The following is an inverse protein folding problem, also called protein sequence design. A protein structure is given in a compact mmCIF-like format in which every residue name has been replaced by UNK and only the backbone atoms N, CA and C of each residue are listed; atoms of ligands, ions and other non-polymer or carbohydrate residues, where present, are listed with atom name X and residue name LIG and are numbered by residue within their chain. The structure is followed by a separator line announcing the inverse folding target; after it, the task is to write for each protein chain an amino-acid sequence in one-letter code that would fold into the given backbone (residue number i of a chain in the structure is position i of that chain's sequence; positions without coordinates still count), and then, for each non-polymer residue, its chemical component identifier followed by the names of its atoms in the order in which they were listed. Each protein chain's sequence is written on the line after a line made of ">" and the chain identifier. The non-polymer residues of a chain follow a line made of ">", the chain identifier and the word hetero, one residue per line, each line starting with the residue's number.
data_IF_251901254184
#
_entry.id   IF_251901254184
#
_cell.length_a   1.000
_cell.length_b   1.000
_cell.length_c   1.000
_cell.angle_alpha   90.00
_cell.angle_beta   90.00
_cell.angle_gamma   90.00
#
_symmetry.space_group_name_H-M   'P 1'
#
loop_
_entity.id
_entity.type
_entity.pdbx_description
1 polymer ?
#
# COMPACT_ATOMS: atom_id res chain seq x y z
N UNK A 1 -8.53 66.26 47.39
CA UNK A 1 -9.13 64.89 48.21
C UNK A 1 -9.04 64.01 46.17
N UNK A 2 -8.24 63.60 46.75
CA UNK A 2 -7.74 62.33 45.84
C UNK A 2 -9.36 61.25 45.01
N UNK A 3 -9.19 61.61 43.77
CA UNK A 3 -10.17 60.11 43.55
C UNK A 3 -9.66 58.93 43.07
N UNK A 4 -9.98 57.93 43.25
CA UNK A 4 -9.56 56.87 42.74
C UNK A 4 -10.57 56.65 41.85
N UNK A 5 -9.30 55.83 40.40
CA UNK A 5 -9.91 55.53 38.79
C UNK A 5 -10.02 53.89 39.05
N UNK A 6 -11.38 53.51 38.95
CA UNK A 6 -11.44 52.04 39.37
C UNK A 6 -11.27 51.36 37.77
N UNK A 7 -10.13 50.62 37.56
CA UNK A 7 -9.87 50.17 35.95
C UNK A 7 -10.82 48.86 36.34
N UNK A 8 -11.64 48.69 35.03
CA UNK A 8 -12.11 48.00 34.75
C UNK A 8 -11.96 46.52 34.30
N UNK A 9 -12.06 45.23 34.84
CA UNK A 9 -11.51 44.35 33.91
C UNK A 9 -11.26 44.02 32.17
N UNK A 10 -10.38 44.02 32.07
CA UNK A 10 -10.46 43.35 30.14
C UNK A 10 -11.03 42.29 29.90
N UNK A 11 -11.79 42.36 29.03
CA UNK A 11 -12.95 41.38 28.40
C UNK A 11 -11.82 39.51 28.00
N UNK A 12 -11.87 38.60 28.29
CA UNK A 12 -11.24 37.23 28.18
C UNK A 12 -11.23 37.72 26.53
N UNK A 13 -9.89 37.10 26.01
CA UNK A 13 -9.97 37.00 24.29
C UNK A 13 -11.02 35.48 23.82
N UNK A 14 -11.53 35.85 23.19
CA UNK A 14 -12.55 35.20 22.17
C UNK A 14 -11.57 33.92 21.30
N UNK A 15 -12.63 32.27 21.45
CA UNK A 15 -11.51 31.62 20.91
C UNK A 15 -11.95 31.72 19.39
N UNK A 16 -10.55 31.63 18.92
CA UNK A 16 -10.31 31.37 16.95
C UNK A 16 -11.15 30.53 16.93
N UNK A 17 -11.67 30.96 15.70
CA UNK A 17 -12.62 29.83 14.87
C UNK A 17 -11.57 28.95 14.37
N UNK A 18 -11.69 27.82 14.84
CA UNK A 18 -11.06 26.40 14.25
C UNK A 18 -11.10 26.29 12.56
N UNK A 19 -10.48 27.04 11.66
CA UNK A 19 -10.28 26.80 10.22
C UNK A 19 -10.94 25.70 9.79
N UNK A 20 -11.32 24.60 9.34
CA UNK A 20 -11.63 23.29 9.26
C UNK A 20 -11.23 23.42 8.02
N UNK A 21 -10.30 22.11 7.99
CA UNK A 21 -9.40 21.34 7.09
C UNK A 21 -10.27 21.42 5.13
N UNK A 22 -9.42 21.58 4.42
CA UNK A 22 -10.13 21.74 3.24
C UNK A 22 -10.34 19.87 2.50
N UNK A 23 -11.95 19.43 2.13
CA UNK A 23 -12.25 18.36 2.08
C UNK A 23 -11.39 17.96 0.80
N UNK A 24 -10.66 16.80 1.18
CA UNK A 24 -9.76 16.07 -0.30
C UNK A 24 -11.11 16.26 -1.34
N UNK A 25 -10.47 16.84 -2.61
CA UNK A 25 -11.54 16.10 -3.89
C UNK A 25 -11.51 14.75 -3.93
N UNK A 26 -13.13 14.41 -4.17
CA UNK A 26 -13.51 13.07 -4.71
C UNK A 26 -12.27 12.08 -5.76
N UNK A 27 -11.44 11.66 -5.08
CA UNK A 27 -10.40 10.84 -6.03
C UNK A 27 -11.58 9.67 -7.18
N UNK A 28 -10.85 9.69 -8.37
CA UNK A 28 -11.89 8.92 -9.57
C UNK A 28 -12.06 7.72 -9.09
N UNK A 29 -13.33 7.25 -8.90
CA UNK A 29 -13.72 5.86 -8.89
C UNK A 29 -12.79 4.59 -9.61
N UNK A 30 -11.77 3.84 -9.83
CA UNK A 30 -10.87 3.07 -10.20
C UNK A 30 -12.36 2.11 -11.00
N UNK A 31 -12.44 2.09 -12.54
CA UNK A 31 -12.95 1.52 -13.33
C UNK A 31 -12.14 -0.01 -12.82
N UNK A 32 -13.57 -0.70 -12.31
CA UNK A 32 -13.81 -2.52 -12.20
C UNK A 32 -14.27 -3.49 -13.79
N UNK A 33 -12.52 -3.27 -13.90
CA UNK A 33 -12.24 -4.90 -15.07
C UNK A 33 -11.83 -5.63 -13.55
N UNK A 34 -12.41 -6.54 -14.36
CA UNK A 34 -11.60 -8.39 -13.26
C UNK A 34 -10.09 -8.28 -14.62
N UNK A 35 -9.23 -8.67 -13.87
CA UNK A 35 -7.99 -9.50 -15.19
C UNK A 35 -8.46 -9.69 -16.06
N UNK A 36 -7.83 -9.11 -17.46
CA UNK A 36 -8.17 -9.40 -18.27
C UNK A 36 -6.97 -10.48 -18.49
N UNK A 37 -7.44 -11.82 -18.78
CA UNK A 37 -6.56 -13.09 -18.07
C UNK A 37 -5.13 -13.27 -18.54
N UNK A 38 -4.48 -11.83 -19.03
CA UNK A 38 -3.41 -12.23 -19.42
C UNK A 38 -2.52 -11.70 -18.14
N UNK A 39 -3.10 -10.53 -17.63
CA UNK A 39 -2.24 -10.05 -16.25
C UNK A 39 -2.26 -10.92 -15.02
N UNK A 40 -1.27 -11.28 -14.26
CA UNK A 40 -1.04 -11.66 -13.43
C UNK A 40 -1.96 -11.31 -11.98
N UNK A 41 -1.93 -9.92 -11.94
CA UNK A 41 -2.81 -9.57 -10.94
C UNK A 41 -3.85 -7.94 -11.95
N UNK A 42 -4.85 -7.35 -11.44
CA UNK A 42 -4.79 -5.89 -11.52
C UNK A 42 -5.18 -5.49 -10.25
N UNK A 43 -6.00 -4.37 -9.75
CA UNK A 43 -6.51 -3.40 -9.04
C UNK A 43 -7.41 -3.35 -9.18
N UNK A 44 -8.99 -3.64 -8.82
CA UNK A 44 -10.13 -3.56 -8.75
C UNK A 44 -11.42 -2.58 -8.32
N UNK A 45 -10.61 -2.37 -6.78
CA UNK A 45 -11.03 -1.35 -6.73
C UNK A 45 -9.79 -0.65 -5.36
N UNK A 46 -10.54 0.77 -5.33
CA UNK A 46 -9.45 1.82 -4.57
C UNK A 46 -8.54 2.26 -5.24
N UNK A 47 -7.25 2.83 -4.75
CA UNK A 47 -6.42 4.08 -4.94
C UNK A 47 -4.93 3.25 -5.22
N UNK A 48 -5.30 1.52 -5.12
CA UNK A 48 -3.41 1.68 -5.16
C UNK A 48 -3.32 1.27 -6.89
N UNK A 49 -2.29 1.24 -7.12
CA UNK A 49 -1.61 1.18 -9.09
C UNK A 49 -1.11 -0.33 -8.79
N UNK A 50 -0.65 -0.55 -10.02
CA UNK A 50 0.01 -1.25 -10.99
C UNK A 50 1.17 -0.75 -11.60
N UNK A 51 2.57 -0.35 -10.91
CA UNK A 51 3.33 0.63 -11.55
C UNK A 51 3.95 -0.20 -13.03
N UNK A 52 4.81 0.53 -13.67
CA UNK A 52 5.50 -0.09 -15.27
C UNK A 52 6.32 -1.00 -15.24
N UNK A 53 6.47 -1.37 -13.90
CA UNK A 53 7.72 -3.30 -13.90
C UNK A 53 6.48 -3.99 -13.87
N UNK A 54 5.11 -3.76 -13.13
CA UNK A 54 3.98 -4.90 -13.39
C UNK A 54 4.19 -4.75 -11.72
N UNK A 55 5.13 -3.83 -10.96
CA UNK A 55 4.35 -4.37 -9.09
C UNK A 55 3.47 -3.49 -8.75
N UNK A 56 2.78 -4.21 -7.81
CA UNK A 56 1.31 -3.24 -7.28
C UNK A 56 2.06 -3.02 -6.15
N UNK A 57 1.21 -1.76 -6.00
CA UNK A 57 1.37 -0.55 -5.26
C UNK A 57 0.86 0.36 -4.08
N UNK A 58 0.85 0.44 -3.12
CA UNK A 58 0.22 1.35 -2.02
C UNK A 58 -0.27 2.55 -3.27
N UNK A 59 -1.09 3.15 -2.69
CA UNK A 59 -1.53 4.93 -2.99
C UNK A 59 -0.52 5.70 -2.90
N UNK A 60 -0.53 6.08 -4.47
CA UNK A 60 0.24 7.53 -4.12
C UNK A 60 2.28 6.86 -4.03
N UNK A 61 2.36 5.86 -4.11
CA UNK A 61 3.56 5.07 -4.13
C UNK A 61 4.47 5.73 -4.96
N UNK A 62 5.65 6.66 -4.82
CA UNK A 62 6.39 6.42 -4.05
C UNK A 62 6.41 7.21 -2.60
N UNK A 63 5.25 8.10 -2.90
CA UNK A 63 4.76 9.07 -1.91
C UNK A 63 4.28 8.51 -0.90
N UNK A 64 4.11 9.06 0.67
CA UNK A 64 2.98 8.27 1.75
C UNK A 64 2.03 8.18 1.40
N UNK A 65 1.46 7.11 1.94
CA UNK A 65 -0.41 6.49 1.67
C UNK A 65 -0.92 7.85 2.06
N UNK A 66 -2.21 8.37 2.02
CA UNK A 66 -3.11 8.89 2.84
C UNK A 66 -3.90 7.64 4.55
N UNK A 67 -4.35 8.19 5.20
CA UNK A 67 -5.33 8.25 6.20
C UNK A 67 -6.83 7.66 5.16
N UNK A 68 -7.15 6.77 6.03
CA UNK A 68 -8.80 5.89 5.75
C UNK A 68 -8.82 5.66 4.23
N UNK A 69 -7.35 5.12 3.62
CA UNK A 69 -7.41 4.50 2.76
C UNK A 69 -7.98 3.14 2.38
N UNK A 70 -8.32 2.25 1.14
CA UNK A 70 -8.60 1.07 1.08
C UNK A 70 -8.23 0.54 -0.45
N UNK A 71 -8.14 -0.73 -0.49
CA UNK A 71 -7.94 -1.40 -2.35
C UNK A 71 -7.71 -2.72 -1.80
N UNK A 72 -8.57 -3.32 -3.59
CA UNK A 72 -8.55 -4.48 -3.07
C UNK A 72 -7.73 -4.94 -4.68
N UNK A 73 -7.10 -5.77 -4.70
CA UNK A 73 -6.40 -6.31 -5.63
C UNK A 73 -6.88 -7.82 -5.94
N UNK A 74 -7.54 -8.68 -7.19
CA UNK A 74 -7.76 -9.43 -7.78
C UNK A 74 -6.74 -10.31 -8.48
N UNK A 75 -6.18 -11.39 -8.40
CA UNK A 75 -4.71 -12.10 -8.94
C UNK A 75 -5.47 -13.29 -9.63
N UNK A 76 -4.58 -13.60 -10.81
CA UNK A 76 -5.05 -14.69 -11.61
C UNK A 76 -4.15 -15.65 -11.13
N UNK A 77 -4.66 -16.68 -10.08
CA UNK A 77 -3.53 -17.95 -9.63
C UNK A 77 -3.19 -18.69 -10.49
N UNK A 78 -3.61 -18.81 -11.78
CA UNK A 78 -2.32 -19.51 -13.29
C UNK A 78 -1.57 -18.84 -13.43
N UNK A 79 -0.99 -17.37 -13.35
CA UNK A 79 -0.10 -16.81 -13.87
C UNK A 79 0.31 -15.85 -12.48
N UNK A 80 0.55 -16.54 -11.25
CA UNK A 80 1.10 -15.02 -10.07
C UNK A 80 2.12 -16.31 -9.44
N UNK A 81 2.80 -15.69 -9.07
CA UNK A 81 4.62 -16.37 -8.39
C UNK A 81 4.47 -15.48 -7.24
N UNK A 82 5.31 -16.21 -6.52
CA UNK A 82 5.75 -15.85 -4.73
C UNK A 82 5.82 -13.71 -5.01
N UNK A 83 5.54 -13.70 -4.40
CA UNK A 83 5.58 -12.34 -3.81
C UNK A 83 7.35 -11.58 -3.18
N UNK A 84 7.35 -10.45 -3.70
CA UNK A 84 8.52 -9.83 -3.02
C UNK A 84 8.35 -8.73 -2.64
N UNK A 85 8.84 -8.18 -1.28
CA UNK A 85 8.22 -6.57 -1.26
C UNK A 85 9.32 -5.84 -1.04
N UNK A 86 9.30 -5.43 -2.71
CA UNK A 86 10.30 -4.53 -3.00
C UNK A 86 10.58 -3.29 -1.75
N UNK A 87 9.94 -2.67 -1.52
CA UNK A 87 9.53 -2.07 -0.26
C UNK A 87 8.51 -2.55 0.71
N UNK A 88 8.36 -2.24 2.04
CA UNK A 88 7.35 -2.05 2.44
C UNK A 88 7.65 -1.10 4.01
N UNK A 89 6.98 -0.06 4.21
CA UNK A 89 6.98 0.61 5.22
C UNK A 89 5.49 1.50 5.61
N UNK A 90 4.91 0.93 6.19
CA UNK A 90 3.78 1.10 6.85
C UNK A 90 3.42 1.21 8.62
N UNK A 91 2.58 1.85 9.24
CA UNK A 91 2.08 2.19 10.31
C UNK A 91 1.54 0.31 11.30
N UNK A 92 2.83 -0.07 11.98
CA UNK A 92 2.51 -1.00 12.60
C UNK A 92 1.64 -1.30 13.21
N UNK A 93 0.95 -2.39 13.18
CA UNK A 93 0.15 -2.61 13.72
C UNK A 93 -1.34 -2.21 13.27
N UNK A 94 -1.58 -1.21 12.65
CA UNK A 94 -2.48 -0.52 12.01
C UNK A 94 -3.02 -0.46 10.74
N UNK A 95 -1.94 -0.28 9.85
CA UNK A 95 -2.25 -0.21 8.36
C UNK A 95 -1.81 -1.70 7.72
N UNK A 96 -2.96 -2.23 7.51
CA UNK A 96 -2.87 -3.56 7.05
C UNK A 96 -2.92 -4.04 5.39
N UNK A 97 -1.81 -4.68 4.79
CA UNK A 97 -1.50 -5.19 4.15
C UNK A 97 -2.32 -6.94 4.40
N UNK A 98 -3.45 -7.52 3.82
CA UNK A 98 -3.66 -8.64 3.33
C UNK A 98 -3.24 -9.57 2.31
N UNK A 99 -2.63 -10.75 2.32
CA UNK A 99 -2.02 -11.71 1.67
C UNK A 99 -2.85 -13.05 1.85
N UNK A 100 -3.50 -14.06 1.34
CA UNK A 100 -3.95 -15.37 1.89
C UNK A 100 -4.73 -15.03 3.57
N UNK A 101 -5.10 -14.20 3.55
CA UNK A 101 -5.68 -13.65 5.48
C UNK A 101 -4.46 -13.78 6.20
N UNK A 102 -3.22 -13.75 5.72
CA UNK A 102 -2.23 -12.88 6.63
C UNK A 102 -1.98 -11.76 6.86
N UNK A 103 -1.97 -10.68 7.84
CA UNK A 103 -2.15 -9.10 8.17
C UNK A 103 -0.51 -9.05 8.25
N UNK A 104 0.37 -8.40 7.09
CA UNK A 104 1.59 -7.56 6.85
C UNK A 104 1.42 -6.08 7.68
N UNK A 105 2.45 -5.66 8.28
CA UNK A 105 2.48 -4.21 8.77
C UNK A 105 3.57 -3.69 9.56
N UNK A 106 4.07 -2.61 9.02
CA UNK A 106 5.38 -2.06 9.50
C UNK A 106 6.53 -2.25 8.55
N UNK A 107 7.74 -2.47 8.84
CA UNK A 107 8.81 -2.95 7.82
C UNK A 107 8.87 -4.55 7.12
N UNK A 108 7.99 -5.39 7.71
CA UNK A 108 8.18 -7.00 7.15
C UNK A 108 6.79 -6.96 6.19
N UNK A 109 7.23 -6.86 5.18
CA UNK A 109 6.36 -7.61 3.93
C UNK A 109 6.05 -8.69 3.52
N UNK A 110 5.57 -9.46 2.61
CA UNK A 110 5.10 -10.89 2.29
C UNK A 110 6.64 -10.73 1.38
N UNK A 111 6.95 -12.10 1.86
CA UNK A 111 7.95 -12.63 1.34
C UNK A 111 8.03 -13.97 0.66
N UNK A 112 8.69 -14.34 -0.50
CA UNK A 112 8.14 -15.64 -1.19
C UNK A 112 6.32 -16.56 -0.91
N UNK A 113 5.70 -15.53 -0.51
CA UNK A 113 4.36 -15.45 -0.46
C UNK A 113 3.64 -15.52 -2.37
N UNK A 114 2.52 -17.05 -1.98
CA UNK A 114 2.41 -17.63 -3.36
C UNK A 114 0.46 -16.69 -3.24
N UNK A 115 0.13 -15.48 -3.99
CA UNK A 115 -1.76 -15.33 -3.69
C UNK A 115 -2.26 -16.20 -4.49
N UNK A 116 -3.45 -16.87 -2.85
CA UNK A 116 -4.41 -18.05 -3.65
C UNK A 116 -5.80 -17.38 -3.83
N UNK A 117 -5.57 -15.88 -3.31
CA UNK A 117 -7.09 -14.57 -3.53
C UNK A 117 -6.69 -13.37 -3.46
N UNK A 118 -7.53 -12.65 -3.16
CA UNK A 118 -7.85 -11.47 -3.36
C UNK A 118 -6.88 -10.71 -2.51
N UNK A 119 -5.74 -9.93 -2.51
CA UNK A 119 -5.19 -8.68 -1.56
C UNK A 119 -5.56 -7.46 -1.28
N UNK A 120 -6.21 -7.50 -0.48
CA UNK A 120 -6.45 -5.93 0.47
C UNK A 120 -5.54 -5.28 1.33
N UNK A 121 -5.49 -4.40 1.05
CA UNK A 121 -5.09 -3.24 1.36
C UNK A 121 -5.88 -2.35 2.29
N UNK A 122 -5.67 -1.54 3.59
CA UNK A 122 -6.33 -0.29 4.77
C UNK A 122 -5.27 0.48 5.42
N UNK A 123 -5.60 1.41 4.96
CA UNK A 123 -5.14 2.66 6.10
C UNK A 123 -5.88 2.98 7.32
N UNK A 124 -5.59 3.15 8.50
CA UNK A 124 -6.19 3.59 9.62
C UNK A 124 -6.49 5.51 9.08
N UNK A 125 -7.29 5.74 10.51
CA UNK A 125 -6.97 7.89 11.02
C UNK A 125 -5.81 8.44 10.47
N UNK A 126 -5.13 7.94 11.05
CA UNK A 126 -3.48 8.74 11.64
C UNK A 126 -2.33 8.00 10.65
N UNK A 127 -1.13 8.68 11.20
CA UNK A 127 0.62 8.12 11.02
C UNK A 127 0.28 7.30 9.33
N UNK A 128 1.00 8.24 8.18
CA UNK A 128 0.91 7.55 7.10
C UNK A 128 3.08 7.19 6.95
N UNK A 129 2.59 6.52 6.53
CA UNK A 129 4.51 6.42 6.04
C UNK A 129 4.60 5.94 4.44
N UNK A 130 6.08 5.43 4.22
CA UNK A 130 6.47 5.36 2.74
C UNK A 130 5.38 4.67 1.65
N UNK A 131 4.46 3.36 2.69
CA UNK A 131 3.75 2.47 1.87
C UNK A 131 4.35 0.79 1.44
N UNK A 132 3.74 0.85 0.45
CA UNK A 132 4.51 -0.77 -0.11
C UNK A 132 4.52 -0.97 -1.37
N UNK A 133 5.36 -1.35 -2.34
CA UNK A 133 5.40 -2.30 -3.68
C UNK A 133 6.00 -3.46 -3.47
N UNK A 134 5.12 -4.39 -4.16
CA UNK A 134 4.91 -6.15 -4.12
C UNK A 134 5.29 -6.44 -6.04
N UNK A 135 6.08 -7.06 -5.51
CA UNK A 135 6.51 -7.42 -7.11
C UNK A 135 6.33 -9.09 -7.03
N UNK A 136 6.43 -9.26 -8.25
CA UNK A 136 6.38 -10.88 -8.30
C UNK A 136 7.92 -11.44 -8.75
N UNK A 137 8.36 -12.34 -7.50
CA UNK A 137 9.59 -12.94 -7.82
C UNK A 137 9.83 -13.44 -9.49
N UNK A 138 10.41 -13.14 -10.13
CA UNK A 138 10.95 -13.25 -11.79
C UNK A 138 11.14 -15.29 -11.18
N UNK A 139 10.49 -16.00 -12.10
CA UNK A 139 10.83 -17.23 -12.12
C UNK A 139 12.93 -17.30 -12.33
N UNK A 140 13.04 -18.16 -11.04
CA UNK A 140 14.68 -18.30 -11.35
C UNK A 140 14.75 -19.56 -12.50
N UNK A 141 15.37 -18.80 -13.57
CA UNK A 141 15.87 -20.38 -14.58
C UNK A 141 15.92 -21.18 -14.01
N UNK A 142 15.26 -22.72 -14.68
CA UNK A 142 15.91 -23.66 -14.03
C UNK A 142 17.16 -23.93 -14.02
N UNK A 143 18.04 -24.52 -13.37
CA UNK A 143 19.71 -24.90 -13.57
C UNK A 143 19.90 -25.54 -14.59
N UNK A 144 20.80 -25.01 -16.04
CA UNK A 144 21.10 -25.61 -16.76
C UNK A 144 21.23 -26.94 -16.72
N UNK A 145 21.14 -28.31 -17.07
CA UNK A 145 21.44 -29.94 -16.78
C UNK A 145 22.75 -29.39 -17.20
N UNK A 146 23.14 -29.72 -16.60
CA UNK A 146 25.06 -29.96 -16.37
C UNK A 146 25.40 -31.01 -17.75
N UNK A 147 25.92 -30.70 -19.06
CA UNK A 147 26.49 -31.58 -20.05
C UNK A 147 27.07 -32.16 -19.48
N UNK A 148 26.44 -33.68 -19.41
CA UNK A 148 27.00 -35.19 -19.18
C UNK A 148 28.39 -35.33 -20.25
N UNK A 149 29.29 -35.01 -20.33
CA UNK A 149 30.54 -35.54 -21.10
C UNK A 149 30.49 -37.11 -21.24
N UNK A 150 29.58 -37.63 -22.34
CA UNK A 150 30.05 -38.83 -23.23
C UNK A 150 31.28 -39.57 -22.78
N UNK A 151 31.40 -40.70 -21.95
CA UNK A 151 32.91 -41.24 -21.88
C UNK A 151 33.48 -41.27 -23.74
N UNK A 152 34.49 -41.17 -23.80
CA UNK A 152 34.87 -41.66 -24.85
C UNK A 152 34.74 -43.07 -25.02
N UNK A 153 34.11 -44.03 -26.26
CA UNK A 153 33.80 -44.74 -26.97
C UNK A 153 35.36 -45.69 -27.22
N UNK A 154 35.41 -46.63 -26.81
CA UNK A 154 36.78 -47.34 -26.80
C UNK A 154 37.08 -47.70 -28.39
#
# INVERSE_FOLDING_TARGET
>A
GWRLCMSQPTPAPTPVPTTAAPTPAPTPAPTTAAPNGQQPWQVVAGPCSIDSDRCATSPNYPQPYNNNQACTITVNVALVEPLVADSFTTESGYDLLRVNGQAYSGTAGPEGVVPSAPIYWTSDYSVVRGGWRLCMSQPTPAPTPVPTTAAPTP
#
